data_IF_579830410347
#
_entry.id   IF_579830410347
#
_cell.length_a   1.000
_cell.length_b   1.000
_cell.length_c   1.000
_cell.angle_alpha   90.00
_cell.angle_beta   90.00
_cell.angle_gamma   90.00
#
_symmetry.space_group_name_H-M   'P 1'
#
loop_
_entity.id
_entity.type
_entity.pdbx_description
1 polymer ?
#
# COMPACT_ATOMS: atom_id res chain seq x y z
N UNK A 1 2.00 -5.58 -8.53
CA UNK A 1 1.73 -5.57 -7.13
C UNK A 1 2.54 -5.90 -6.40
N UNK A 2 4.09 -5.84 -6.08
CA UNK A 2 4.63 -5.77 -4.61
C UNK A 2 5.03 -4.52 -4.34
N UNK A 3 5.04 -3.33 -5.10
CA UNK A 3 5.06 -1.77 -4.73
C UNK A 3 4.13 -1.38 -4.12
N UNK A 4 2.69 -1.37 -4.51
CA UNK A 4 1.88 -0.90 -4.18
C UNK A 4 0.98 -2.41 -2.63
N UNK A 5 1.66 -3.57 -2.27
CA UNK A 5 1.72 -3.92 -1.12
C UNK A 5 2.71 -3.65 -0.26
N UNK A 6 3.99 -3.02 -0.50
CA UNK A 6 4.69 -2.66 0.34
C UNK A 6 4.03 -0.89 0.97
N UNK A 7 3.76 -0.02 0.01
CA UNK A 7 2.89 0.63 0.47
C UNK A 7 1.95 0.66 1.35
N UNK A 8 1.15 -0.26 1.14
CA UNK A 8 -0.12 -0.53 1.95
C UNK A 8 0.50 -1.57 3.50
N UNK A 9 1.28 -2.05 3.32
CA UNK A 9 2.18 -2.24 5.07
C UNK A 9 3.24 -1.28 5.35
N UNK A 10 3.52 0.16 4.58
CA UNK A 10 3.68 0.88 5.28
C UNK A 10 2.43 2.04 6.03
N UNK A 11 1.58 2.38 5.11
CA UNK A 11 0.02 2.92 5.80
C UNK A 11 -0.08 2.10 6.46
N UNK A 12 -0.20 0.78 6.81
CA UNK A 12 -1.06 0.08 7.70
C UNK A 12 -0.21 0.28 9.44
N UNK A 13 1.08 0.03 9.47
CA UNK A 13 1.84 0.03 10.87
C UNK A 13 2.74 0.88 10.96
N UNK A 14 3.17 1.96 10.51
CA UNK A 14 4.33 2.75 9.93
C UNK A 14 4.05 4.51 9.75
N UNK A 15 3.25 4.52 8.90
CA UNK A 15 2.97 5.78 8.05
C UNK A 15 1.77 6.44 8.96
N UNK A 16 1.86 7.33 9.66
CA UNK A 16 1.05 8.86 10.05
C UNK A 16 0.95 9.84 10.44
N UNK A 17 0.02 10.83 10.02
CA UNK A 17 0.35 11.92 10.11
C UNK A 17 0.09 12.43 11.64
N UNK A 18 0.83 13.31 12.12
CA UNK A 18 1.01 13.28 13.49
C UNK A 18 0.92 15.28 13.21
N UNK A 19 -0.45 15.86 13.95
CA UNK A 19 -1.35 16.71 14.18
C UNK A 19 -1.21 17.90 15.70
N UNK A 20 -0.47 18.66 16.26
CA UNK A 20 -0.44 19.06 17.12
C UNK A 20 -2.27 19.97 17.49
N UNK A 21 -2.04 20.31 18.76
CA UNK A 21 -3.58 21.18 19.11
C UNK A 21 -3.48 22.55 18.54
N UNK A 22 -2.50 23.05 17.78
CA UNK A 22 -2.16 24.43 16.99
C UNK A 22 -2.73 23.46 15.41
N UNK A 23 -2.65 22.53 15.20
CA UNK A 23 -3.28 22.36 13.83
C UNK A 23 -1.31 22.33 12.59
N UNK A 24 -0.67 22.38 13.63
CA UNK A 24 0.88 22.00 12.85
C UNK A 24 0.74 20.83 12.79
N UNK A 25 1.61 20.38 11.92
CA UNK A 25 2.20 18.92 11.18
C UNK A 25 3.39 18.99 12.25
N UNK A 26 3.90 18.02 12.85
CA UNK A 26 4.91 17.84 13.94
C UNK A 26 5.89 16.52 12.84
N UNK A 27 5.51 15.66 12.08
CA UNK A 27 6.15 14.83 11.21
C UNK A 27 6.40 15.27 9.85
N UNK A 28 7.03 16.46 9.55
CA UNK A 28 7.12 16.44 8.12
C UNK A 28 8.08 16.04 7.22
N UNK A 29 9.10 15.21 7.94
CA UNK A 29 10.38 14.98 7.47
C UNK A 29 10.17 13.34 7.73
N UNK A 30 10.99 12.95 6.19
CA UNK A 30 11.65 10.80 6.58
C UNK A 30 11.96 10.75 7.89
N UNK A 31 12.17 11.30 8.95
CA UNK A 31 12.86 10.61 10.35
C UNK A 31 11.79 10.15 10.91
N UNK A 32 10.64 11.15 10.99
CA UNK A 32 9.39 11.27 11.89
C UNK A 32 8.34 10.33 10.88
N UNK A 33 8.23 10.50 9.76
CA UNK A 33 7.46 9.74 9.03
C UNK A 33 8.19 8.77 7.96
N UNK A 34 7.77 7.45 8.80
CA UNK A 34 8.93 6.08 8.82
C UNK A 34 8.18 5.45 7.45
N UNK A 35 8.68 5.98 6.26
CA UNK A 35 9.01 4.80 4.59
C UNK A 35 9.44 3.99 5.07
N UNK A 36 8.87 2.50 4.90
CA UNK A 36 9.91 1.19 5.01
C UNK A 36 11.02 1.35 4.25
N UNK A 37 11.76 0.74 4.45
CA UNK A 37 13.04 0.04 3.72
C UNK A 37 13.38 -1.11 3.46
N UNK A 38 13.97 -1.47 2.28
CA UNK A 38 14.23 -2.86 2.13
C UNK A 38 14.24 -4.40 3.50
N UNK A 39 14.91 -3.68 3.90
CA UNK A 39 14.92 -4.67 5.38
C UNK A 39 13.91 -4.98 6.39
N UNK A 40 12.76 -3.71 6.32
CA UNK A 40 11.59 -3.95 6.73
C UNK A 40 10.85 -4.63 6.15
N UNK A 41 10.67 -5.04 4.70
CA UNK A 41 9.71 -5.83 3.83
C UNK A 41 9.68 -6.88 3.76
N UNK A 42 8.59 -8.09 4.26
CA UNK A 42 9.21 -9.16 4.10
C UNK A 42 8.80 -9.45 2.58
N UNK A 43 9.00 -11.18 2.71
CA UNK A 43 8.87 -11.10 1.22
C UNK A 43 7.51 -11.26 0.84
N UNK A 44 6.94 -10.71 -0.24
CA UNK A 44 5.49 -11.00 -0.92
C UNK A 44 5.51 -11.83 -2.08
N UNK A 45 4.86 -12.83 -1.74
CA UNK A 45 4.30 -13.87 -3.12
C UNK A 45 3.06 -13.53 -3.64
N UNK A 46 3.60 -13.31 -4.96
CA UNK A 46 2.03 -13.15 -6.05
C UNK A 46 1.56 -14.22 -6.50
N UNK A 47 0.63 -14.44 -6.47
CA UNK A 47 -0.43 -15.25 -7.07
C UNK A 47 -0.88 -14.70 -8.34
N UNK A 48 -1.28 -15.33 -9.64
CA UNK A 48 -2.33 -14.56 -10.82
C UNK A 48 -3.44 -15.36 -10.84
N UNK A 49 -4.38 -15.06 -10.78
CA UNK A 49 -5.70 -15.87 -11.22
C UNK A 49 -6.30 -15.08 -12.55
N UNK A 50 -6.28 -15.62 -13.35
CA UNK A 50 -6.31 -15.13 -14.74
C UNK A 50 -8.48 -15.33 -14.90
N UNK A 51 -9.14 -14.31 -14.92
CA UNK A 51 -10.68 -14.66 -15.32
C UNK A 51 -10.84 -13.12 -16.37
N UNK A 52 -11.64 -13.38 -17.30
CA UNK A 52 -11.44 -12.73 -18.41
C UNK A 52 -12.81 -12.02 -17.89
N UNK A 53 -12.86 -11.04 -18.72
CA UNK A 53 -14.04 -9.63 -18.38
C UNK A 53 -14.50 -9.88 -19.88
N UNK A 54 -15.98 -10.01 -19.86
CA UNK A 54 -16.83 -10.56 -21.12
C UNK A 54 -17.08 -8.95 -22.04
N UNK A 55 -17.11 -7.70 -20.84
CA UNK A 55 -17.23 -6.78 -21.77
C UNK A 55 -15.97 -6.05 -22.25
N UNK A 56 -14.85 -6.57 -22.12
CA UNK A 56 -13.91 -5.94 -22.62
C UNK A 56 -12.97 -6.68 -23.76
N UNK A 57 -12.61 -5.73 -24.68
CA UNK A 57 -12.27 -6.21 -25.97
C UNK A 57 -10.98 -7.25 -25.97
N UNK A 58 -10.39 -7.00 -25.22
CA UNK A 58 -8.98 -7.86 -24.41
C UNK A 58 -9.21 -8.66 -23.18
N UNK A 59 -10.44 -8.74 -22.73
CA UNK A 59 -10.45 -9.77 -21.30
C UNK A 59 -10.07 -9.15 -20.41
N UNK A 60 -9.41 -8.00 -20.70
CA UNK A 60 -8.33 -7.16 -19.23
C UNK A 60 -8.51 -6.51 -17.93
N UNK A 61 -8.14 -6.26 -16.60
CA UNK A 61 -8.65 -5.80 -15.86
C UNK A 61 -7.33 -5.05 -15.20
N UNK A 62 -7.79 -3.73 -14.92
CA UNK A 62 -7.36 -3.07 -14.09
C UNK A 62 -6.52 -3.73 -12.92
N UNK A 63 -5.26 -3.59 -12.36
CA UNK A 63 -4.51 -4.16 -11.08
C UNK A 63 -3.66 -3.38 -10.56
N UNK A 64 -4.00 -1.83 -10.54
CA UNK A 64 -3.06 -1.11 -9.86
C UNK A 64 -2.69 -0.69 -8.85
N UNK A 65 -3.96 -0.15 -8.58
CA UNK A 65 -4.39 -0.21 -6.91
C UNK A 65 -5.00 -1.27 -5.95
N UNK A 66 -5.33 -2.69 -6.51
CA UNK A 66 -6.01 -3.80 -5.95
C UNK A 66 -5.38 -3.96 -4.78
N UNK A 67 -3.83 -3.89 -4.33
CA UNK A 67 -3.43 -4.22 -2.94
C UNK A 67 -3.32 -3.10 -1.94
N UNK A 68 -4.10 -1.79 -2.22
CA UNK A 68 -3.90 -0.68 -1.31
C UNK A 68 -5.60 -0.60 -0.73
N UNK A 69 -6.67 -1.40 -1.62
CA UNK A 69 -7.62 -0.83 -1.57
C UNK A 69 -8.38 -2.20 -0.72
N UNK A 70 -7.87 -3.17 -0.50
CA UNK A 70 -7.85 -4.24 0.78
C UNK A 70 -7.50 -3.35 2.01
N UNK A 71 -8.39 -2.83 2.77
CA UNK A 71 -8.06 -2.30 3.79
C UNK A 71 -8.64 -3.04 4.89
N UNK A 72 -8.34 -4.17 5.41
CA UNK A 72 -8.15 -4.89 6.53
C UNK A 72 -7.61 -6.22 6.54
N UNK A 73 -6.60 -6.30 7.25
CA UNK A 73 -5.74 -7.47 8.15
C UNK A 73 -5.22 -8.13 7.06
N UNK A 74 -3.73 -7.87 6.76
CA UNK A 74 -3.25 -9.25 6.43
C UNK A 74 -1.70 -8.93 7.47
N UNK A 75 -2.18 -8.97 8.62
CA UNK A 75 -1.24 -9.47 9.44
C UNK A 75 -1.55 -10.60 10.54
#
# INVERSE_FOLDING_TARGET
MRKIAVQRIGNSLNEEYIHNDKDVMENPGFIDYRVRITLDVPFINTEIVEVFKPNHPFGERGIGDAPIILQITAV
#
